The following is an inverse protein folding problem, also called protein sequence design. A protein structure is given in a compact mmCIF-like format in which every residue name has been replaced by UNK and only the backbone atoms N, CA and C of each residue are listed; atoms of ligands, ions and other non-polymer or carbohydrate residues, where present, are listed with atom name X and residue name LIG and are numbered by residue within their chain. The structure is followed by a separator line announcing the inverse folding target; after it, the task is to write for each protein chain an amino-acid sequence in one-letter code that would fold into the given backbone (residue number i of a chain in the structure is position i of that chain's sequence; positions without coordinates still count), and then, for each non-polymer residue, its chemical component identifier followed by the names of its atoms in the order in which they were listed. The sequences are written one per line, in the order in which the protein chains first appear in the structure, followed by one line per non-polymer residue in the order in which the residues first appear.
data_IF_379352830929
#
_entry.id   IF_379352830929
#
_cell.length_a   1.000
_cell.length_b   1.000
_cell.length_c   1.000
_cell.angle_alpha   90.00
_cell.angle_beta   90.00
_cell.angle_gamma   90.00
#
_symmetry.space_group_name_H-M   'P 1'
#
loop_
_entity.id
_entity.type
_entity.pdbx_description
1 polymer ?
#
# COMPACT_ATOMS: atom_id res chain seq x y z
N UNK A 1 22.37 -4.92 10.90
CA UNK A 1 22.71 -3.90 9.55
C UNK A 1 21.47 -4.45 8.56
N UNK A 2 20.53 -4.04 8.50
CA UNK A 2 19.79 -4.71 7.29
C UNK A 2 20.56 -4.59 5.78
N UNK A 3 20.18 -5.76 5.26
CA UNK A 3 20.96 -5.38 3.84
C UNK A 3 20.49 -4.55 2.83
N UNK A 4 20.72 -3.59 2.08
CA UNK A 4 20.48 -2.44 2.06
C UNK A 4 20.48 -2.50 0.33
N UNK A 5 19.63 -2.25 -0.94
CA UNK A 5 19.78 -2.40 -2.32
C UNK A 5 19.96 -0.98 -2.76
N UNK A 6 20.70 -0.16 -3.62
CA UNK A 6 20.11 1.01 -3.67
C UNK A 6 20.29 1.26 -5.29
N UNK A 7 19.29 1.86 -5.96
CA UNK A 7 19.56 2.32 -7.02
C UNK A 7 19.33 1.82 -8.55
N UNK A 8 18.80 0.26 -8.01
CA UNK A 8 18.62 -0.71 -9.04
C UNK A 8 17.52 -1.03 -9.75
N UNK A 9 17.25 -1.32 -10.86
CA UNK A 9 16.41 -1.73 -11.58
C UNK A 9 16.30 -3.44 -11.62
N UNK A 10 14.97 -3.46 -10.67
CA UNK A 10 14.52 -4.86 -10.37
C UNK A 10 13.61 -5.47 -11.46
N UNK A 11 14.32 -6.89 -11.62
CA UNK A 11 13.30 -7.65 -11.77
C UNK A 11 12.44 -8.79 -10.79
N UNK A 12 11.32 -9.57 -11.52
CA UNK A 12 10.78 -10.84 -10.22
C UNK A 12 12.20 -11.17 -9.99
N UNK A 13 13.23 -11.62 -11.23
CA UNK A 13 14.26 -12.93 -10.61
C UNK A 13 15.23 -11.84 -9.95
N UNK A 14 15.49 -11.15 -10.37
CA UNK A 14 16.65 -10.09 -8.98
C UNK A 14 16.25 -9.67 -7.84
N UNK A 15 14.66 -9.87 -7.77
CA UNK A 15 14.19 -9.52 -5.95
C UNK A 15 14.03 -10.92 -5.38
N UNK A 16 13.89 -12.25 -6.20
CA UNK A 16 13.57 -13.74 -5.71
C UNK A 16 14.86 -13.69 -5.66
N UNK A 17 16.05 -13.40 -5.83
CA UNK A 17 17.91 -13.80 -5.40
C UNK A 17 18.00 -13.18 -4.23
N UNK A 18 17.60 -11.38 -4.50
CA UNK A 18 17.99 -10.23 -3.33
C UNK A 18 17.56 -11.50 -2.01
N UNK A 19 15.81 -11.55 -1.84
CA UNK A 19 14.79 -12.80 -0.77
C UNK A 19 16.13 -13.44 -0.14
N UNK A 20 16.25 -14.71 -0.93
CA UNK A 20 17.02 -15.74 -0.31
C UNK A 20 18.17 -15.16 0.54
N UNK A 21 19.33 -14.26 -0.59
CA UNK A 21 20.24 -13.77 0.62
C UNK A 21 20.16 -13.45 1.88
N UNK A 22 19.26 -12.22 1.68
CA UNK A 22 18.57 -11.35 3.05
C UNK A 22 18.27 -12.65 4.17
N UNK A 23 18.03 -14.30 3.94
CA UNK A 23 17.69 -14.77 4.75
C UNK A 23 17.17 -14.63 6.24
N UNK A 24 15.82 -14.09 6.09
CA UNK A 24 15.03 -13.33 7.17
C UNK A 24 15.50 -12.37 7.57
N UNK A 25 16.44 -11.34 7.16
CA UNK A 25 16.31 -9.92 7.63
C UNK A 25 15.72 -9.01 6.62
N UNK A 26 15.75 -7.43 7.53
CA UNK A 26 14.74 -7.09 6.75
C UNK A 26 15.23 -6.30 5.84
N UNK A 27 14.84 -6.55 4.41
CA UNK A 27 15.48 -6.09 3.10
C UNK A 27 15.09 -4.44 2.97
N UNK A 28 16.12 -3.77 2.63
CA UNK A 28 15.80 -2.67 2.57
C UNK A 28 16.31 -2.31 0.81
N UNK A 29 15.10 -1.95 -0.04
CA UNK A 29 15.22 -1.37 -1.22
C UNK A 29 15.18 0.48 -1.29
N UNK A 30 16.12 1.20 -1.86
CA UNK A 30 16.36 2.48 -1.77
C UNK A 30 16.10 2.47 -3.29
N UNK A 31 15.42 3.94 -3.32
CA UNK A 31 15.78 4.14 -4.93
C UNK A 31 15.72 2.86 -6.04
N UNK A 32 14.92 2.31 -6.19
CA UNK A 32 14.76 1.10 -6.49
C UNK A 32 13.69 0.94 -7.72
N UNK A 33 14.09 0.71 -8.88
CA UNK A 33 12.67 0.55 -9.97
C UNK A 33 12.39 -0.53 -10.34
N UNK A 34 11.15 -0.97 -9.62
CA UNK A 34 10.12 -2.09 -10.20
C UNK A 34 9.32 -2.05 -11.14
N UNK A 35 9.23 -0.69 -11.76
CA UNK A 35 7.99 -0.24 -12.82
C UNK A 35 7.69 -1.77 -13.14
N UNK A 36 6.48 -1.97 -13.84
CA UNK A 36 5.40 -3.34 -14.57
C UNK A 36 6.10 -4.65 -14.09
N UNK A 37 6.75 -4.43 -12.78
CA UNK A 37 7.56 -5.64 -12.89
C UNK A 37 6.11 -7.07 -12.48
N UNK A 38 6.31 -7.93 -12.72
CA UNK A 38 5.27 -9.08 -11.99
C UNK A 38 6.19 -9.61 -10.23
N UNK A 39 5.61 -8.93 -9.60
CA UNK A 39 5.62 -9.36 -8.48
C UNK A 39 4.56 -10.19 -7.30
N UNK A 40 3.88 -10.53 -8.16
CA UNK A 40 2.51 -11.64 -7.77
C UNK A 40 3.03 -12.83 -7.09
N UNK A 41 2.07 -12.98 -5.95
CA UNK A 41 2.39 -14.46 -4.98
C UNK A 41 3.91 -14.36 -4.28
N UNK A 42 4.29 -13.44 -4.64
CA UNK A 42 5.93 -13.14 -3.44
C UNK A 42 5.76 -13.05 -2.15
N UNK A 43 6.16 -13.59 -1.28
CA UNK A 43 6.81 -13.36 0.28
C UNK A 43 7.58 -12.35 0.20
N UNK A 44 6.87 -10.73 0.47
CA UNK A 44 7.88 -9.95 0.37
C UNK A 44 7.19 -9.45 2.09
N UNK A 45 6.82 -10.18 2.95
CA UNK A 45 6.70 -9.48 4.29
C UNK A 45 7.94 -8.46 5.09
N UNK A 46 7.59 -7.78 5.71
CA UNK A 46 8.61 -6.93 6.12
C UNK A 46 9.59 -6.15 5.08
N UNK A 47 9.02 -6.29 3.77
CA UNK A 47 10.19 -5.29 2.94
C UNK A 47 10.21 -4.22 2.97
N UNK A 48 11.19 -2.92 2.86
CA UNK A 48 11.01 -1.97 3.32
C UNK A 48 11.50 -1.11 2.14
N UNK A 49 10.14 -0.12 1.18
CA UNK A 49 10.68 0.26 0.17
C UNK A 49 10.68 1.89 0.33
N UNK A 50 12.14 2.17 0.22
CA UNK A 50 12.33 3.65 0.48
C UNK A 50 12.79 4.55 -0.87
N UNK A 51 11.49 5.51 -1.25
CA UNK A 51 11.93 6.05 -2.50
C UNK A 51 11.86 5.17 -3.96
N UNK A 52 11.47 4.32 -4.13
CA UNK A 52 10.72 3.64 -5.07
C UNK A 52 10.10 3.35 -5.80
N UNK A 53 10.17 3.27 -7.24
CA UNK A 53 9.29 3.34 -8.30
C UNK A 53 8.59 2.06 -8.41
N UNK A 54 7.15 1.36 -8.74
CA UNK A 54 7.02 0.26 -8.70
C UNK A 54 5.35 0.44 -9.33
N UNK A 55 5.27 1.91 -10.25
CA UNK A 55 4.17 1.97 -11.32
C UNK A 55 3.86 0.67 -11.93
N UNK A 56 2.38 0.58 -12.72
CA UNK A 56 1.71 -0.53 -12.80
C UNK A 56 2.12 -1.70 -12.60
N UNK A 57 3.06 -2.10 -11.24
CA UNK A 57 3.43 -3.59 -10.56
C UNK A 57 2.57 -4.20 -10.13
N UNK A 58 2.51 -5.49 -10.46
CA UNK A 58 1.48 -6.75 -10.08
C UNK A 58 1.87 -7.43 -8.91
N UNK A 59 1.66 -6.82 -7.87
CA UNK A 59 1.42 -7.22 -6.36
C UNK A 59 0.68 -8.67 -6.37
N UNK A 60 -0.30 -8.71 -7.19
CA UNK A 60 -1.49 -9.91 -7.17
C UNK A 60 -1.35 -11.11 -5.76
N UNK A 61 -1.78 -10.99 -4.69
CA UNK A 61 -1.21 -12.04 -4.10
C UNK A 61 -0.15 -12.13 -3.37
N UNK A 62 0.46 -10.84 -3.47
CA UNK A 62 2.09 -10.80 -2.48
C UNK A 62 1.57 -10.78 -1.25
N UNK A 63 2.16 -11.40 -0.51
CA UNK A 63 2.51 -11.52 0.76
C UNK A 63 3.44 -9.48 1.49
N UNK A 64 2.75 -8.88 2.01
CA UNK A 64 2.96 -7.83 2.38
C UNK A 64 3.00 -7.67 3.69
N UNK A 65 2.93 -8.33 4.58
CA UNK A 65 2.53 -8.16 6.50
C UNK A 65 3.82 -7.13 7.05
N UNK A 66 3.49 -6.61 7.48
CA UNK A 66 3.99 -5.17 8.28
C UNK A 66 5.49 -4.67 6.91
N UNK A 67 5.17 -4.54 5.77
CA UNK A 67 5.75 -4.10 4.66
C UNK A 67 5.96 -2.33 5.01
N UNK A 68 6.67 -1.83 4.51
CA UNK A 68 7.14 -0.09 4.95
C UNK A 68 7.09 0.22 3.60
N UNK A 69 6.42 1.25 3.36
CA UNK A 69 6.27 1.63 1.88
C UNK A 69 7.04 3.32 2.32
N UNK A 70 7.59 4.53 1.81
CA UNK A 70 8.14 5.66 2.32
C UNK A 70 8.62 6.82 1.11
N UNK A 71 8.10 7.48 0.42
CA UNK A 71 8.23 8.42 -0.81
C UNK A 71 7.93 7.51 -1.85
N UNK A 72 7.17 6.63 -2.07
CA UNK A 72 7.18 5.69 -3.00
C UNK A 72 6.30 6.28 -4.26
N UNK A 73 6.71 5.71 -5.35
CA UNK A 73 5.65 6.11 -6.32
C UNK A 73 5.18 4.56 -7.05
N UNK A 74 3.95 4.94 -6.85
CA UNK A 74 3.07 2.78 -7.61
C UNK A 74 1.89 3.51 -8.26
N UNK A 75 1.51 4.59 -8.67
CA UNK A 75 0.66 4.65 -9.61
C UNK A 75 0.07 3.57 -10.73
N UNK A 76 -1.06 3.32 -10.51
CA UNK A 76 -1.97 2.16 -11.05
C UNK A 76 -1.38 0.71 -10.72
N UNK A 77 -0.05 0.59 -9.57
CA UNK A 77 -0.15 -0.81 -8.62
C UNK A 77 -1.24 -1.75 -8.75
N UNK A 78 -1.23 -2.99 -8.50
CA UNK A 78 -2.15 -3.27 -8.41
C UNK A 78 -2.01 -4.48 -7.24
N UNK A 79 -2.40 -4.66 -6.20
CA UNK A 79 -2.61 -5.22 -5.07
C UNK A 79 -3.42 -5.64 -4.34
N UNK A 80 -4.22 -6.69 -6.05
CA UNK A 80 -5.49 -7.40 -5.50
C UNK A 80 -4.95 -8.69 -4.92
N UNK A 81 -6.36 -8.65 -3.72
CA UNK A 81 -5.53 -9.70 -3.13
C UNK A 81 -4.45 -10.38 -2.31
N UNK A 82 -3.60 -9.50 -2.28
CA UNK A 82 -2.40 -8.65 -1.48
C UNK A 82 -2.90 -8.94 0.34
N UNK A 83 -1.84 -9.71 0.57
CA UNK A 83 -2.22 -8.97 2.49
C UNK A 83 -0.84 -8.42 3.13
N UNK A 84 -1.79 -6.91 3.20
CA UNK A 84 -1.39 -6.05 3.66
C UNK A 84 -1.30 -5.24 4.66
N UNK A 85 -1.58 -6.58 5.55
CA UNK A 85 -2.05 -6.30 7.23
C UNK A 85 -1.17 -5.63 8.03
N UNK A 86 -1.43 -4.55 8.59
CA UNK A 86 0.24 -3.87 9.52
C UNK A 86 1.27 -3.46 8.80
N UNK A 87 0.53 -2.95 7.14
CA UNK A 87 1.55 -2.21 6.37
C UNK A 87 1.51 -0.93 7.08
N UNK A 88 2.72 -0.44 6.68
CA UNK A 88 2.86 1.17 6.63
C UNK A 88 3.14 2.46 5.32
N UNK A 89 2.49 3.05 4.58
CA UNK A 89 2.47 4.05 3.71
C UNK A 89 2.91 5.64 4.20
N UNK A 90 4.11 5.99 3.37
CA UNK A 90 3.97 7.33 3.86
C UNK A 90 4.53 8.07 2.89
N UNK A 91 3.98 9.51 2.65
CA UNK A 91 4.23 10.41 1.32
C UNK A 91 4.22 9.44 0.34
N UNK A 92 3.09 8.90 -0.37
CA UNK A 92 3.67 7.74 -1.39
C UNK A 92 2.09 8.21 -2.61
N UNK A 93 2.66 7.95 -3.43
CA UNK A 93 1.87 7.96 -5.06
C UNK A 93 1.23 6.62 -5.12
N UNK A 94 0.38 7.08 -5.06
CA UNK A 94 -0.69 5.77 -4.82
C UNK A 94 -1.87 5.82 -5.89
N UNK A 95 -2.28 6.80 -6.78
CA UNK A 95 -3.29 6.76 -7.76
C UNK A 95 -3.56 5.98 -8.49
N UNK A 96 -4.84 5.58 -8.35
CA UNK A 96 -5.17 4.71 -9.34
C UNK A 96 -4.57 3.14 -9.32
N UNK A 97 -4.03 2.89 -7.82
CA UNK A 97 -3.80 1.56 -7.24
C UNK A 97 -5.17 0.61 -6.77
N UNK A 98 -5.15 -0.87 -7.34
CA UNK A 98 -5.77 -1.91 -7.05
C UNK A 98 -5.52 -2.61 -5.63
N UNK A 99 -6.66 -1.92 -4.61
CA UNK A 99 -6.39 -2.78 -3.58
C UNK A 99 -8.23 -3.64 -3.52
N UNK A 100 -8.44 -4.30 -4.78
CA UNK A 100 -9.62 -4.71 -4.42
C UNK A 100 -9.50 -6.50 -3.49
N UNK A 101 -10.70 -6.62 -2.42
CA UNK A 101 -10.15 -7.79 -2.03
C UNK A 101 -8.61 -8.04 -1.20
N UNK A 102 -7.93 -7.23 -1.07
CA UNK A 102 -6.95 -6.93 -0.14
C UNK A 102 -6.85 -6.98 1.15
N UNK A 103 -6.02 -7.57 2.21
CA UNK A 103 -6.30 -7.75 3.60
C UNK A 103 -5.56 -6.34 3.77
N UNK A 104 -6.34 -5.80 4.89
CA UNK A 104 -5.51 -4.03 4.83
C UNK A 104 -5.48 -4.07 6.55
N UNK A 105 -5.54 -4.63 7.31
CA UNK A 105 -6.44 -5.00 9.03
C UNK A 105 -4.70 -4.31 9.55
N UNK A 106 -5.51 -3.10 10.28
CA UNK A 106 -4.58 -1.83 11.16
C UNK A 106 -3.08 -1.48 10.32
N UNK A 107 -3.43 -1.33 8.48
CA UNK A 107 -2.29 -0.78 7.92
C UNK A 107 -2.59 0.46 7.75
N UNK A 108 -1.55 1.58 7.61
CA UNK A 108 -1.72 3.28 7.77
C UNK A 108 -1.08 3.65 6.68
N UNK A 109 -1.69 4.86 6.01
CA UNK A 109 -1.63 5.74 5.28
C UNK A 109 -1.67 6.85 5.87
N UNK A 110 -0.38 7.45 5.81
CA UNK A 110 -0.27 8.92 6.17
C UNK A 110 0.52 10.25 4.78
N UNK A 111 0.04 11.04 4.96
CA UNK A 111 0.24 11.97 3.43
C UNK A 111 0.28 11.27 2.12
N UNK A 112 -0.06 10.55 1.67
CA UNK A 112 -0.53 9.43 0.73
C UNK A 112 -1.54 10.20 -0.63
N UNK A 113 -1.02 9.99 -1.36
CA UNK A 113 -2.40 10.10 -2.77
C UNK A 113 -2.69 8.98 -3.25
N UNK A 114 -3.98 8.34 -2.45
CA UNK A 114 -5.13 7.84 -3.71
C UNK A 114 -5.82 8.26 -4.00
N UNK A 115 -5.77 9.06 -5.04
CA UNK A 115 -7.45 9.52 -6.30
C UNK A 115 -7.38 8.34 -7.07
N UNK A 116 -8.59 7.85 -7.19
CA UNK A 116 -9.38 6.83 -7.87
C UNK A 116 -8.67 5.58 -7.53
N UNK A 117 -7.99 5.62 -6.37
CA UNK A 117 -7.36 3.80 -5.88
C UNK A 117 -8.68 3.07 -5.58
N UNK A 118 -8.64 1.56 -5.54
CA UNK A 118 -10.03 0.89 -5.36
C UNK A 118 -9.95 0.17 -4.03
N UNK A 119 -10.48 0.06 -3.46
CA UNK A 119 -10.46 -0.96 -1.74
C UNK A 119 -11.82 -1.34 -2.23
N UNK A 120 -12.51 -1.77 -3.23
CA UNK A 120 -13.69 -2.90 -3.29
C UNK A 120 -13.15 -4.23 -2.60
N UNK A 121 -14.05 -4.65 -1.95
CA UNK A 121 -14.01 -5.84 -0.77
C UNK A 121 -12.92 -6.27 -0.13
N UNK A 122 -11.78 -5.32 0.30
CA UNK A 122 -10.98 -5.02 1.03
C UNK A 122 -11.62 -5.84 2.59
N UNK A 123 -10.41 -6.35 3.39
CA UNK A 123 -10.69 -5.90 4.66
C UNK A 123 -9.84 -4.96 5.37
N UNK A 124 -10.39 -4.28 5.80
CA UNK A 124 -10.30 -3.18 6.70
C UNK A 124 -10.29 -2.37 8.04
N UNK A 125 -10.39 -4.18 9.16
CA UNK A 125 -10.29 -3.63 10.07
C UNK A 125 -9.26 -2.75 11.36
N UNK A 126 -9.25 -1.39 11.47
CA UNK A 126 -8.71 -0.60 11.98
C UNK A 126 -7.53 -0.17 10.95
N UNK A 127 -7.79 -0.28 9.52
CA UNK A 127 -7.23 0.91 8.68
C UNK A 127 -7.52 2.05 8.93
N UNK A 128 -5.99 2.68 8.80
CA UNK A 128 -5.79 4.12 8.96
C UNK A 128 -5.80 5.34 7.87
N UNK A 129 -6.53 6.75 7.69
CA UNK A 129 -5.86 7.27 6.48
C UNK A 129 -5.57 8.58 7.11
N UNK A 130 -4.77 9.49 7.14
CA UNK A 130 -4.10 10.69 7.78
C UNK A 130 -3.65 11.67 6.89
N UNK A 131 -3.71 12.67 6.86
CA UNK A 131 -3.55 13.66 5.36
C UNK A 131 -3.49 12.72 4.36
N UNK A 132 -4.66 12.28 3.79
CA UNK A 132 -4.35 11.71 2.76
C UNK A 132 -5.39 11.88 1.47
N UNK A 133 -5.04 11.85 0.75
CA UNK A 133 -6.26 12.24 -0.21
C UNK A 133 -6.81 11.03 -1.02
N UNK A 134 -7.88 10.80 -0.76
CA UNK A 134 -9.27 9.61 -1.12
C UNK A 134 -9.85 10.20 -2.69
N UNK A 135 -9.96 10.78 -3.18
CA UNK A 135 -10.49 11.89 -4.27
C UNK A 135 -11.00 10.92 -5.58
N UNK A 136 -12.28 10.68 -5.49
CA UNK A 136 -12.81 9.32 -6.46
C UNK A 136 -12.37 7.99 -6.12
N UNK A 137 -11.63 7.80 -4.71
CA UNK A 137 -11.43 6.66 -4.34
C UNK A 137 -13.01 5.55 -4.27
N UNK A 138 -12.58 4.69 -4.45
CA UNK A 138 -14.02 3.41 -4.01
C UNK A 138 -13.33 2.95 -2.80
N UNK A 139 -14.75 3.45 -1.86
CA UNK A 139 -14.54 2.48 -0.28
C UNK A 139 -15.73 2.12 0.06
N UNK A 140 -16.59 1.22 -0.71
CA UNK A 140 -17.64 0.81 -0.58
C UNK A 140 -18.09 0.02 1.13
N UNK A 141 -18.87 0.15 1.55
CA UNK A 141 -18.74 -0.67 2.97
C UNK A 141 -17.54 -0.69 3.74
N UNK A 142 -17.07 0.42 3.56
CA UNK A 142 -15.71 0.97 4.66
C UNK A 142 -16.42 1.02 6.01
N UNK A 143 -15.39 1.12 6.78
CA UNK A 143 -16.08 1.53 8.70
C UNK A 143 -14.70 2.96 8.66
N UNK A 144 -15.48 3.39 9.19
CA UNK A 144 -14.39 4.32 9.36
C UNK A 144 -15.09 4.82 11.05
N UNK A 145 -15.47 4.15 11.84
CA UNK A 145 -16.25 4.38 13.03
C UNK A 145 -15.16 4.87 14.19
N UNK A 146 -15.62 5.42 15.11
CA UNK A 146 -14.60 5.76 15.96
C UNK A 146 -13.53 6.22 15.79
N UNK A 147 -12.90 7.13 14.09
CA UNK A 147 -11.66 7.27 13.69
C UNK A 147 -11.51 9.01 13.90
N UNK A 148 -10.36 9.28 13.99
CA UNK A 148 -10.35 10.74 13.71
C UNK A 148 -9.89 10.63 12.32
N UNK A 149 -10.54 11.48 11.58
CA UNK A 149 -10.21 11.55 10.06
C UNK A 149 -9.17 12.84 9.56
N UNK A 150 -8.26 13.17 10.23
CA UNK A 150 -7.36 14.37 9.81
C UNK A 150 -6.96 14.27 8.78
N UNK A 151 -7.40 15.80 8.18
CA UNK A 151 -7.01 16.23 6.99
C UNK A 151 -6.80 15.33 5.67
N UNK A 152 -8.07 14.58 5.55
CA UNK A 152 -8.28 13.56 4.67
C UNK A 152 -9.21 14.47 3.73
N UNK A 153 -9.33 14.37 2.13
CA UNK A 153 -10.00 14.19 1.52
C UNK A 153 -10.65 13.29 0.62
N UNK A 154 -12.10 12.92 0.68
CA UNK A 154 -13.21 12.50 -0.09
C UNK A 154 -13.86 13.10 -1.60
N UNK A 155 -13.26 13.79 -1.51
CA UNK A 155 -14.02 14.82 -3.06
C UNK A 155 -14.70 13.16 -3.95
N UNK A 156 -15.62 13.61 -4.17
CA UNK A 156 -16.06 12.37 -5.38
C UNK A 156 -16.11 11.11 -4.96
N UNK A 157 -15.79 10.44 -4.12
CA UNK A 157 -15.16 9.39 -3.65
C UNK A 157 -16.50 8.20 -3.47
N UNK A 158 -16.67 6.99 -3.94
CA UNK A 158 -17.44 5.82 -3.47
C UNK A 158 -17.59 5.71 -1.86
N UNK A 159 -18.43 6.38 -0.95
CA UNK A 159 -18.63 5.68 0.43
C UNK A 159 -20.12 5.23 0.71
N UNK A 160 -20.76 4.57 -0.68
CA UNK A 160 -21.35 3.51 -0.21
C UNK A 160 -21.91 2.46 0.96
N UNK A 161 -22.63 2.45 1.96
CA UNK A 161 -22.25 1.75 3.21
C UNK A 161 -21.39 1.98 4.07
N UNK A 162 -20.26 3.30 3.74
CA UNK A 162 -19.79 3.56 4.91
C UNK A 162 -20.30 3.39 6.14
N UNK A 163 -19.25 3.45 7.36
CA UNK A 163 -19.82 3.71 8.17
C UNK A 163 -19.02 4.61 9.30
N UNK A 164 -19.35 6.10 9.18
CA UNK A 164 -19.02 7.01 9.73
C UNK A 164 -19.48 7.56 11.66
N UNK A 165 -20.19 6.17 12.53
CA UNK A 165 -20.62 6.93 13.45
C UNK A 165 -19.17 7.05 14.70
N UNK A 166 -19.59 8.20 14.99
CA UNK A 166 -18.67 8.35 15.72
C UNK A 166 -17.28 8.87 15.34
N UNK A 167 -17.06 9.05 14.11
CA UNK A 167 -15.96 9.96 13.49
C UNK A 167 -15.91 11.32 14.08
N UNK A 168 -14.79 11.31 13.88
CA UNK A 168 -14.39 12.79 14.22
C UNK A 168 -13.83 13.16 12.74
N UNK A 169 -14.37 14.45 12.00
CA UNK A 169 -13.68 14.74 10.35
C UNK A 169 -12.87 16.18 10.83
N UNK A 170 -12.15 16.64 10.34
CA UNK A 170 -11.34 17.66 10.96
C UNK A 170 -10.44 18.01 9.34
#
# INVERSE_FOLDING_TARGET
MDPRIQGQTLSRSDLVVLLKRAAGADLVLETCTLDEADLSNLDLNGLVFERCSFKNADFTGAQLEHARFAGCRGARANFTAARLDASTWRSSDLNNARFTGASLSEAVFTGCKLTGADFSRSRHVGTRFVETTLASARLPGFSFRKQTLETVDFSHADLAGCDFRDAVLD
#
